data_IF_955391523806
#
_entry.id   IF_955391523806
#
_cell.length_a   1.000
_cell.length_b   1.000
_cell.length_c   1.000
_cell.angle_alpha   90.00
_cell.angle_beta   90.00
_cell.angle_gamma   90.00
#
_symmetry.space_group_name_H-M   'P 1'
#
loop_
_entity.id
_entity.type
_entity.pdbx_description
1 polymer ?
#
# COMPACT_ATOMS: atom_id res chain seq x y z
N UNK A 1 -1.03 -7.17 -22.65
CA UNK A 1 -1.10 -7.24 -21.48
C UNK A 1 -2.14 -6.39 -20.66
N UNK A 2 -3.09 -7.03 -19.60
CA UNK A 2 -4.32 -6.50 -19.12
C UNK A 2 -3.59 -5.56 -18.04
N UNK A 3 -4.38 -4.31 -18.15
CA UNK A 3 -3.67 -3.50 -16.90
C UNK A 3 -3.72 -3.61 -15.72
N UNK A 4 -3.76 -3.77 -14.47
CA UNK A 4 -3.14 -3.97 -13.34
C UNK A 4 -4.26 -2.90 -12.30
N UNK A 5 -4.66 -3.45 -11.62
CA UNK A 5 -5.26 -2.88 -10.28
C UNK A 5 -4.83 -2.00 -9.78
N UNK A 6 -5.00 -1.07 -9.46
CA UNK A 6 -3.64 -0.57 -8.79
C UNK A 6 -4.87 -0.13 -7.27
N UNK A 7 -4.17 -0.61 -6.17
CA UNK A 7 -4.62 -0.29 -4.75
C UNK A 7 -4.04 0.03 -3.50
N UNK A 8 -4.25 0.93 -3.16
CA UNK A 8 -4.12 1.52 -1.95
C UNK A 8 -4.70 1.40 -0.82
N UNK A 9 -3.81 0.82 0.17
CA UNK A 9 -4.21 0.66 1.56
C UNK A 9 -4.07 1.67 2.58
N UNK A 10 -5.08 1.45 3.40
CA UNK A 10 -5.27 2.52 4.47
C UNK A 10 -5.13 1.76 5.88
N UNK A 11 -4.28 2.30 6.44
CA UNK A 11 -2.98 2.13 7.78
C UNK A 11 -2.28 1.12 7.82
N UNK A 12 -1.45 0.78 8.31
CA UNK A 12 -0.22 -0.18 8.78
C UNK A 12 0.07 -0.99 9.66
N UNK A 13 -1.30 -1.18 10.36
CA UNK A 13 -1.41 -2.24 11.55
C UNK A 13 -1.07 -3.65 10.69
N UNK A 14 -1.73 -4.19 11.93
CA UNK A 14 -0.86 -5.93 12.10
C UNK A 14 -1.64 -6.62 10.46
N UNK A 15 -2.88 -6.11 9.92
CA UNK A 15 -3.61 -6.75 9.60
C UNK A 15 -2.89 -6.82 8.10
N UNK A 16 -3.05 -4.96 7.43
CA UNK A 16 -2.30 -4.83 6.84
C UNK A 16 -1.20 -5.02 6.79
N UNK A 17 0.16 -5.07 7.52
CA UNK A 17 1.19 -5.93 7.27
C UNK A 17 1.50 -7.10 7.09
N UNK A 18 1.05 -8.05 7.89
CA UNK A 18 1.41 -9.36 7.69
C UNK A 18 0.32 -9.63 6.61
N UNK A 19 -0.98 -9.70 6.38
CA UNK A 19 -1.71 -9.95 5.07
C UNK A 19 -2.37 -9.12 4.57
N UNK A 20 -2.67 -8.16 4.49
CA UNK A 20 -2.95 -7.58 2.79
C UNK A 20 -2.01 -7.04 2.04
N UNK A 21 -1.03 -6.21 2.63
CA UNK A 21 0.24 -6.16 1.76
C UNK A 21 1.13 -6.81 1.12
N UNK A 22 1.36 -8.43 1.58
CA UNK A 22 1.86 -9.65 1.18
C UNK A 22 0.72 -10.07 0.21
N UNK A 23 -0.28 -10.36 0.51
CA UNK A 23 -1.38 -11.06 -0.63
C UNK A 23 -1.67 -9.99 -1.56
N UNK A 24 -1.59 -8.55 -1.21
CA UNK A 24 -1.41 -7.58 -3.07
C UNK A 24 -0.21 -7.84 -3.73
N UNK A 25 0.47 -7.91 -3.10
CA UNK A 25 1.92 -8.21 -3.81
C UNK A 25 2.46 -9.22 -4.59
N UNK A 26 1.78 -10.65 -3.90
CA UNK A 26 1.61 -11.26 -4.07
C UNK A 26 0.83 -12.10 -5.39
N UNK A 27 -0.28 -11.13 -5.40
CA UNK A 27 -1.37 -11.51 -6.67
C UNK A 27 -1.27 -11.07 -8.11
N UNK A 28 -0.91 -11.92 -8.83
CA UNK A 28 -0.85 -11.17 -10.78
C UNK A 28 -2.25 -10.23 -10.68
N UNK A 29 -1.81 -9.25 -11.70
CA UNK A 29 -2.69 -8.23 -11.79
C UNK A 29 -3.02 -7.30 -10.80
N UNK A 30 -2.71 -7.21 -9.41
CA UNK A 30 -2.37 -6.16 -8.88
C UNK A 30 -1.31 -5.38 -8.54
N UNK A 31 -1.82 -4.22 -7.79
CA UNK A 31 -0.27 -3.30 -7.49
C UNK A 31 -0.62 -2.56 -6.63
N UNK A 32 0.59 -2.87 -5.34
CA UNK A 32 -0.01 -1.77 -4.49
C UNK A 32 0.97 -0.62 -4.77
N UNK A 33 0.04 0.49 -4.73
CA UNK A 33 0.71 1.52 -5.41
C UNK A 33 0.67 2.46 -4.44
N UNK A 34 0.06 2.34 -2.97
CA UNK A 34 0.50 3.64 -1.72
C UNK A 34 0.05 2.81 -0.83
N UNK A 35 0.34 3.50 0.62
CA UNK A 35 -0.25 3.13 1.80
C UNK A 35 -0.25 4.41 2.38
N UNK A 36 -1.50 4.93 3.15
CA UNK A 36 -1.78 5.83 4.50
C UNK A 36 -1.04 5.00 5.55
N UNK A 37 -0.26 5.89 6.13
CA UNK A 37 -0.06 5.69 7.57
C UNK A 37 0.87 6.91 8.36
N UNK A 38 0.58 7.15 9.57
CA UNK A 38 0.93 7.62 10.56
C UNK A 38 2.16 7.89 10.45
N UNK A 39 2.70 6.39 10.40
CA UNK A 39 3.93 6.22 10.75
C UNK A 39 4.53 5.66 9.25
N UNK A 40 5.24 6.22 8.88
CA UNK A 40 6.04 5.74 7.62
C UNK A 40 7.09 5.05 7.81
N UNK A 41 8.17 5.66 8.51
CA UNK A 41 9.26 4.23 8.85
C UNK A 41 9.08 3.49 9.60
N UNK A 42 7.57 2.28 9.54
CA UNK A 42 7.28 1.38 9.64
C UNK A 42 7.21 0.87 8.50
N UNK A 43 6.23 1.03 7.60
CA UNK A 43 6.27 1.24 6.36
C UNK A 43 7.83 0.63 5.17
N UNK A 44 8.23 1.61 5.34
CA UNK A 44 10.15 1.51 4.76
C UNK A 44 10.33 0.29 5.16
N UNK A 45 10.55 0.62 6.80
CA UNK A 45 11.41 -1.01 6.69
C UNK A 45 10.86 -2.02 6.41
N UNK A 46 9.73 -2.48 5.82
CA UNK A 46 9.22 -3.78 5.02
C UNK A 46 9.79 -3.28 3.44
N UNK A 47 9.72 -1.94 2.83
CA UNK A 47 9.15 -1.59 1.37
C UNK A 47 9.65 -0.56 1.57
N UNK A 48 10.95 -0.14 0.91
CA UNK A 48 11.91 0.69 1.22
C UNK A 48 11.27 2.00 0.19
N UNK A 49 10.66 1.60 -0.48
CA UNK A 49 10.43 2.49 -2.21
C UNK A 49 9.03 2.68 -2.08
N UNK A 50 8.15 2.31 -0.89
CA UNK A 50 6.63 2.80 -0.88
C UNK A 50 6.55 3.68 -1.21
N UNK A 51 5.47 4.32 -1.36
CA UNK A 51 4.76 5.48 -1.64
C UNK A 51 3.67 5.38 -0.56
N UNK A 52 4.19 6.26 0.62
CA UNK A 52 3.05 6.59 2.25
C UNK A 52 2.88 7.93 1.88
N UNK A 53 1.59 8.16 2.34
CA UNK A 53 0.86 9.43 2.95
C UNK A 53 0.10 9.48 4.23
N UNK A 54 -0.02 10.41 4.48
CA UNK A 54 -0.45 10.93 5.76
C UNK A 54 -1.59 10.52 6.11
N UNK A 55 -2.46 11.12 5.22
CA UNK A 55 -3.89 11.01 5.04
C UNK A 55 -4.50 10.19 4.53
N UNK A 56 -5.32 9.42 4.66
CA UNK A 56 -6.02 8.52 3.18
C UNK A 56 -6.68 8.93 2.18
N UNK A 57 -6.92 10.46 2.70
CA UNK A 57 -7.68 11.09 1.14
C UNK A 57 -6.44 11.33 -0.16
N UNK A 58 -5.19 11.59 0.65
CA UNK A 58 -4.37 11.54 -0.70
C UNK A 58 -4.59 10.48 -1.53
N UNK A 59 -4.70 9.28 -0.90
CA UNK A 59 -4.82 8.10 -2.02
C UNK A 59 -5.86 7.69 -3.08
N UNK A 60 -7.19 8.77 -2.29
CA UNK A 60 -8.38 8.28 -2.91
C UNK A 60 -8.40 9.27 -4.34
N UNK A 61 -7.24 10.71 -4.38
CA UNK A 61 -7.57 11.54 -5.22
C UNK A 61 -6.15 11.09 -6.40
N UNK A 62 -5.14 10.00 -6.30
CA UNK A 62 -4.11 10.06 -6.54
C UNK A 62 -3.62 8.78 -7.49
N UNK A 63 -4.58 7.39 -6.91
CA UNK A 63 -4.90 5.95 -7.80
C UNK A 63 -5.79 6.37 -8.84
#
# INVERSE_FOLDING_TARGET
>A
MAEKIKVGLLGYGYASKTFHAPLIMGTPGLELAGVSSSDASKVHADWPSMTVVADPQALLMTL
#
